data_IF_314922267112
#
_entry.id   IF_314922267112
#
_cell.length_a   1.000
_cell.length_b   1.000
_cell.length_c   1.000
_cell.angle_alpha   90.00
_cell.angle_beta   90.00
_cell.angle_gamma   90.00
#
_symmetry.space_group_name_H-M   'P 1'
#
loop_
_entity.id
_entity.type
_entity.pdbx_description
1 polymer ?
#
# COMPACT_ATOMS: atom_id res chain seq x y z
N UNK A 1 13.04 -64.20 -64.56
CA UNK A 1 13.90 -62.94 -64.40
C UNK A 1 13.21 -61.45 -64.29
N UNK A 2 13.30 -60.75 -63.72
CA UNK A 2 14.05 -60.17 -62.55
C UNK A 2 13.96 -58.79 -62.02
N UNK A 3 13.66 -58.89 -60.64
CA UNK A 3 13.57 -58.06 -59.60
C UNK A 3 13.87 -56.15 -60.09
N UNK A 4 13.51 -54.94 -60.00
CA UNK A 4 13.90 -53.75 -59.52
C UNK A 4 13.24 -52.57 -58.90
N UNK A 5 13.78 -52.45 -57.58
CA UNK A 5 13.10 -51.73 -56.21
C UNK A 5 13.91 -49.93 -56.39
N UNK A 6 12.28 -49.34 -56.06
CA UNK A 6 13.11 -47.53 -55.57
C UNK A 6 12.48 -47.06 -54.75
N UNK A 7 12.65 -46.91 -53.63
CA UNK A 7 13.29 -45.95 -52.81
C UNK A 7 11.58 -45.09 -52.69
N UNK A 8 11.15 -44.66 -51.17
CA UNK A 8 10.34 -43.40 -51.04
C UNK A 8 10.92 -41.87 -51.29
N UNK A 9 10.09 -40.97 -50.76
CA UNK A 9 9.95 -39.49 -50.16
C UNK A 9 8.89 -39.23 -50.01
N UNK A 10 7.96 -38.40 -48.83
CA UNK A 10 7.48 -38.02 -48.92
C UNK A 10 7.42 -36.28 -48.82
N UNK A 11 6.34 -35.16 -49.02
CA UNK A 11 6.66 -33.74 -49.22
C UNK A 11 5.40 -33.56 -48.02
N UNK A 12 6.19 -32.91 -46.93
CA UNK A 12 5.13 -32.17 -46.04
C UNK A 12 5.62 -30.47 -46.24
N UNK A 13 4.42 -30.12 -46.35
CA UNK A 13 4.34 -28.84 -46.82
C UNK A 13 5.03 -27.55 -45.59
N UNK A 14 5.60 -26.48 -46.48
CA UNK A 14 6.94 -25.57 -46.07
C UNK A 14 5.93 -24.13 -45.56
N UNK A 15 4.26 -24.29 -45.43
CA UNK A 15 3.47 -22.87 -45.10
C UNK A 15 3.30 -23.19 -43.78
N UNK A 16 3.64 -24.08 -42.79
CA UNK A 16 3.37 -23.99 -41.82
C UNK A 16 4.33 -23.10 -40.74
N UNK A 17 5.75 -22.73 -41.25
CA UNK A 17 6.65 -21.86 -40.35
C UNK A 17 7.02 -20.25 -40.53
N UNK A 18 6.16 -20.10 -41.53
CA UNK A 18 5.85 -18.61 -41.93
C UNK A 18 4.61 -17.82 -40.89
N UNK A 19 4.37 -18.89 -39.86
CA UNK A 19 3.05 -18.21 -39.67
C UNK A 19 3.54 -18.35 -37.92
N UNK A 20 4.56 -18.72 -37.58
CA UNK A 20 5.03 -19.24 -36.40
C UNK A 20 6.31 -17.91 -36.18
N UNK A 21 6.99 -17.80 -36.74
CA UNK A 21 7.84 -16.52 -36.87
C UNK A 21 7.05 -15.18 -36.16
N UNK A 22 5.87 -14.85 -36.58
CA UNK A 22 4.91 -13.77 -36.41
C UNK A 22 3.99 -13.68 -35.22
N UNK A 23 4.45 -14.79 -33.99
CA UNK A 23 3.85 -14.68 -32.56
C UNK A 23 4.31 -14.50 -32.14
N UNK A 24 6.16 -14.83 -32.19
CA UNK A 24 7.03 -14.73 -30.89
C UNK A 24 7.99 -13.81 -31.44
N UNK A 25 8.42 -12.72 -30.99
CA UNK A 25 8.93 -11.43 -31.30
C UNK A 25 10.36 -12.27 -31.49
N UNK A 26 11.30 -11.99 -32.33
CA UNK A 26 12.04 -12.03 -33.14
C UNK A 26 13.66 -11.75 -31.73
N UNK A 27 14.12 -12.91 -31.41
CA UNK A 27 15.60 -13.05 -30.52
C UNK A 27 16.18 -13.80 -31.19
N UNK A 28 16.95 -12.86 -32.05
CA UNK A 28 18.61 -13.37 -32.31
C UNK A 28 19.45 -13.39 -31.40
N UNK A 29 20.29 -14.43 -31.24
CA UNK A 29 20.88 -14.81 -30.39
C UNK A 29 22.51 -14.00 -30.40
N UNK A 30 22.08 -13.10 -29.29
CA UNK A 30 23.27 -12.43 -29.24
C UNK A 30 23.94 -13.35 -27.63
N UNK A 31 25.28 -14.06 -27.83
CA UNK A 31 26.36 -14.57 -26.95
C UNK A 31 26.42 -13.61 -25.89
N UNK A 32 26.45 -13.90 -24.16
CA UNK A 32 26.57 -13.17 -23.40
C UNK A 32 28.53 -13.17 -23.17
N UNK A 33 29.00 -12.35 -22.57
CA UNK A 33 29.97 -11.95 -22.83
C UNK A 33 30.72 -13.44 -21.30
N UNK A 34 31.72 -13.30 -21.07
CA UNK A 34 32.41 -14.26 -19.96
C UNK A 34 32.78 -13.25 -18.89
N UNK A 35 32.53 -13.70 -18.02
CA UNK A 35 32.55 -12.90 -16.66
C UNK A 35 33.91 -14.09 -16.04
N UNK A 36 35.15 -13.56 -15.57
CA UNK A 36 36.08 -14.50 -14.50
C UNK A 36 36.33 -13.58 -13.18
N UNK A 37 34.94 -14.82 -12.35
CA UNK A 37 35.58 -14.62 -10.76
C UNK A 37 34.63 -15.50 -9.88
N UNK A 38 34.97 -16.52 -9.34
CA UNK A 38 34.60 -18.09 -8.73
C UNK A 38 33.83 -17.22 -7.24
N UNK A 39 32.36 -18.05 -7.15
CA UNK A 39 32.38 -18.46 -6.05
C UNK A 39 31.99 -17.55 -4.84
N UNK A 40 30.52 -17.43 -4.39
CA UNK A 40 29.95 -16.93 -3.21
C UNK A 40 29.16 -17.50 -2.58
N UNK A 41 28.25 -17.96 -1.90
CA UNK A 41 27.07 -18.51 -1.10
C UNK A 41 26.65 -17.32 -0.28
N UNK A 42 25.40 -16.22 -0.59
CA UNK A 42 24.88 -15.27 0.13
C UNK A 42 23.93 -15.66 1.17
N UNK A 43 24.28 -16.77 1.62
CA UNK A 43 23.41 -17.61 2.78
C UNK A 43 24.12 -18.16 3.86
N UNK A 44 25.24 -17.49 4.45
CA UNK A 44 25.94 -17.60 5.73
C UNK A 44 25.73 -16.69 6.48
N UNK A 45 25.21 -16.88 7.42
CA UNK A 45 26.42 -15.96 8.70
C UNK A 45 25.09 -16.29 10.10
N UNK A 46 25.75 -17.32 10.92
CA UNK A 46 26.39 -17.02 12.43
C UNK A 46 25.68 -16.18 13.04
N UNK A 47 25.10 -16.75 14.10
CA UNK A 47 23.98 -16.01 15.19
C UNK A 47 25.29 -15.90 16.26
N UNK A 48 25.41 -14.75 17.17
CA UNK A 48 25.49 -14.19 18.46
C UNK A 48 24.99 -14.00 19.08
N UNK A 49 24.85 -14.59 20.07
CA UNK A 49 23.82 -14.11 21.29
C UNK A 49 24.69 -13.14 22.35
N UNK A 50 23.63 -12.00 22.79
CA UNK A 50 23.96 -11.07 24.20
C UNK A 50 22.53 -10.94 24.60
N UNK A 51 22.79 -10.76 26.06
CA UNK A 51 21.69 -10.83 26.57
C UNK A 51 21.41 -9.07 27.26
N UNK A 52 20.33 -8.73 27.15
CA UNK A 52 20.12 -7.08 27.45
C UNK A 52 18.28 -6.89 28.12
N UNK A 53 19.04 -7.35 29.67
CA UNK A 53 18.09 -6.30 30.97
C UNK A 53 16.36 -5.68 30.60
N UNK A 54 15.76 -7.08 31.04
CA UNK A 54 14.35 -6.45 31.62
C UNK A 54 14.67 -6.04 32.92
N UNK A 55 14.08 -4.42 33.77
CA UNK A 55 14.02 -4.06 34.56
C UNK A 55 12.28 -4.17 34.58
N UNK A 56 12.58 -4.67 36.02
CA UNK A 56 10.69 -4.07 36.61
C UNK A 56 11.45 -3.80 38.29
N UNK A 57 11.34 -2.77 38.49
CA UNK A 57 11.52 -2.47 40.67
C UNK A 57 9.89 -3.00 40.96
N UNK A 58 9.96 -3.42 42.79
CA UNK A 58 9.21 -4.20 43.18
C UNK A 58 8.25 -3.37 43.78
N UNK A 59 7.00 -3.70 44.46
CA UNK A 59 6.04 -2.70 44.97
C UNK A 59 6.15 -2.77 46.28
N UNK A 60 6.43 -1.82 46.73
CA UNK A 60 6.23 -1.47 48.51
C UNK A 60 4.74 -1.46 48.81
N UNK A 61 4.63 -1.96 49.85
CA UNK A 61 3.60 -2.25 50.82
C UNK A 61 3.24 -1.00 51.84
N UNK A 62 2.57 0.07 51.73
CA UNK A 62 1.76 0.03 52.74
C UNK A 62 2.05 0.76 54.14
N UNK A 63 2.36 2.30 55.11
CA UNK A 63 1.59 2.52 55.93
C UNK A 63 0.76 3.99 56.14
N UNK A 64 0.17 4.06 55.97
CA UNK A 64 -1.34 4.76 56.68
C UNK A 64 -0.87 6.46 57.33
N UNK A 65 -1.54 7.03 56.79
CA UNK A 65 -1.79 8.20 58.12
C UNK A 65 -2.06 9.47 57.23
N UNK A 66 -3.36 9.87 57.05
CA UNK A 66 -3.87 11.14 57.67
C UNK A 66 -4.44 12.27 56.94
N UNK A 67 -5.75 12.98 56.69
CA UNK A 67 -5.83 14.21 56.44
C UNK A 67 -5.91 15.08 54.62
N UNK A 68 -7.24 15.30 53.95
CA UNK A 68 -7.87 16.82 54.35
C UNK A 68 -6.86 17.39 53.82
N UNK A 69 -7.12 18.28 52.98
CA UNK A 69 -8.59 19.21 52.76
C UNK A 69 -8.24 20.08 51.65
N UNK A 70 -9.12 20.42 50.69
CA UNK A 70 -9.03 20.69 49.73
C UNK A 70 -8.89 22.98 49.26
N UNK A 71 -8.99 23.69 48.23
CA UNK A 71 -8.53 25.02 48.22
C UNK A 71 -7.72 25.25 46.84
N UNK A 72 -8.01 24.78 45.70
CA UNK A 72 -8.28 26.80 44.86
C UNK A 72 -7.09 27.61 45.16
N UNK A 73 -6.46 28.08 44.02
CA UNK A 73 -5.38 28.57 43.47
C UNK A 73 -6.34 29.90 42.30
N UNK A 74 -6.95 30.60 42.84
CA UNK A 74 -7.29 31.65 41.57
C UNK A 74 -6.13 32.44 40.85
N UNK A 75 -6.49 32.70 39.70
CA UNK A 75 -5.74 33.74 39.18
C UNK A 75 -5.59 35.08 39.35
N UNK A 76 -4.82 35.96 39.40
CA UNK A 76 -3.88 37.51 39.89
C UNK A 76 -3.98 37.98 38.68
N UNK A 77 -4.93 38.92 38.28
CA UNK A 77 -5.26 39.76 36.98
C UNK A 77 -4.46 40.89 37.86
N UNK A 78 -3.49 42.00 36.99
CA UNK A 78 -2.94 42.81 37.59
C UNK A 78 -3.34 44.42 36.26
N UNK A 79 -4.49 44.52 37.11
CA UNK A 79 -5.09 46.29 35.95
C UNK A 79 -5.81 46.52 37.03
N UNK A 80 -6.00 47.66 37.53
CA UNK A 80 -7.20 48.40 38.32
C UNK A 80 -6.43 49.58 39.21
N UNK A 81 -6.57 51.15 38.81
CA UNK A 81 -5.98 52.34 39.02
C UNK A 81 -7.44 52.67 40.34
N UNK A 82 -7.02 53.04 41.26
CA UNK A 82 -7.30 54.53 41.86
C UNK A 82 -6.58 54.34 43.48
N UNK A 83 -5.72 55.19 43.29
CA UNK A 83 -5.91 56.84 43.96
C UNK A 83 -6.13 57.40 45.19
N UNK A 84 -5.64 58.22 46.07
CA UNK A 84 -6.19 58.84 47.60
C UNK A 84 -4.88 59.01 48.62
N UNK A 85 -4.57 60.42 48.45
CA UNK A 85 -3.27 60.55 49.69
C UNK A 85 -2.07 60.17 49.74
N UNK A 86 -1.16 61.41 49.80
CA UNK A 86 -0.90 62.85 50.27
C UNK A 86 0.29 61.97 51.83
N UNK A 87 1.16 62.61 51.16
CA UNK A 87 2.45 62.94 52.27
C UNK A 87 3.39 63.49 51.86
N UNK A 88 3.83 64.82 51.62
CA UNK A 88 4.88 65.05 51.06
C UNK A 88 6.23 65.16 51.74
N UNK A 89 7.18 64.76 51.44
CA UNK A 89 8.63 65.18 51.15
C UNK A 89 9.47 65.66 50.19
N UNK A 90 9.62 66.80 49.54
CA UNK A 90 10.77 67.47 48.56
C UNK A 90 11.34 66.87 47.65
N UNK A 91 11.27 67.09 46.40
CA UNK A 91 11.83 68.18 45.65
C UNK A 91 13.49 67.80 45.17
N UNK A 92 13.58 67.42 44.07
CA UNK A 92 14.17 67.52 43.16
C UNK A 92 15.60 66.95 42.93
N UNK A 93 15.89 65.74 41.85
CA UNK A 93 16.63 65.64 40.47
C UNK A 93 16.75 64.37 39.99
N UNK A 94 16.30 64.50 38.45
CA UNK A 94 16.43 64.82 37.12
C UNK A 94 17.60 63.63 36.93
N UNK A 95 17.05 63.25 35.62
CA UNK A 95 18.06 62.46 35.01
C UNK A 95 18.40 61.43 34.72
N UNK A 96 17.63 60.49 34.13
CA UNK A 96 17.99 59.10 33.38
C UNK A 96 18.81 57.62 33.83
N UNK A 97 18.09 56.66 34.24
CA UNK A 97 18.48 55.30 33.98
C UNK A 97 17.15 54.63 33.38
N UNK A 98 16.33 55.17 32.31
CA UNK A 98 15.78 54.16 32.01
C UNK A 98 15.84 53.73 30.41
N UNK A 99 16.86 54.57 29.31
CA UNK A 99 17.24 53.39 28.76
C UNK A 99 18.33 53.09 28.35
N UNK A 100 19.06 52.24 29.39
CA UNK A 100 19.78 50.81 29.52
C UNK A 100 19.07 50.00 29.57
N UNK A 101 18.01 50.23 30.27
CA UNK A 101 17.04 48.88 30.73
C UNK A 101 16.66 48.09 29.44
N UNK A 102 15.77 48.91 28.87
CA UNK A 102 14.95 49.07 27.45
C UNK A 102 16.37 48.25 26.59
N UNK A 103 17.30 49.04 26.41
CA UNK A 103 17.94 48.27 25.24
C UNK A 103 18.42 46.37 26.22
N UNK A 104 18.71 46.44 27.07
CA UNK A 104 18.91 45.42 27.35
C UNK A 104 18.00 44.06 27.66
N UNK A 105 16.82 44.66 27.89
CA UNK A 105 15.53 44.38 27.20
C UNK A 105 15.46 43.64 25.74
N UNK A 106 15.36 44.69 24.91
CA UNK A 106 15.59 44.50 23.60
C UNK A 106 16.68 43.59 22.76
N UNK A 107 17.77 43.52 23.86
CA UNK A 107 18.88 42.46 23.39
C UNK A 107 18.66 41.00 23.71
N UNK A 108 17.96 40.95 25.08
CA UNK A 108 17.53 39.95 25.41
C UNK A 108 16.28 38.95 24.44
N UNK A 109 15.43 40.26 24.01
CA UNK A 109 14.41 39.83 23.28
C UNK A 109 14.83 39.07 22.24
N UNK A 110 15.65 39.75 21.03
CA UNK A 110 16.62 39.41 19.70
C UNK A 110 17.02 38.53 19.66
N UNK A 111 17.68 38.02 21.11
CA UNK A 111 18.99 36.61 20.95
C UNK A 111 18.03 35.98 21.26
N UNK A 112 16.55 35.70 21.99
CA UNK A 112 15.75 34.49 21.57
C UNK A 112 15.15 33.98 20.85
N UNK A 113 14.60 35.38 20.06
CA UNK A 113 14.12 35.33 18.56
C UNK A 113 15.33 34.62 17.73
N UNK A 114 16.41 35.00 17.79
CA UNK A 114 17.54 33.96 17.12
C UNK A 114 17.43 32.40 17.29
N UNK A 115 17.46 32.36 18.80
CA UNK A 115 17.31 31.46 18.88
C UNK A 115 16.38 30.17 18.53
N UNK A 116 15.14 30.60 18.69
CA UNK A 116 14.09 30.65 18.56
C UNK A 116 14.20 29.83 16.89
N UNK A 117 14.31 30.96 16.36
CA UNK A 117 14.97 30.60 14.67
C UNK A 117 15.52 29.68 14.34
N UNK A 118 16.72 29.37 15.00
CA UNK A 118 17.56 28.06 14.85
C UNK A 118 17.09 26.73 15.26
N UNK A 119 16.52 27.09 16.55
CA UNK A 119 15.29 25.80 16.80
C UNK A 119 14.59 25.10 15.35
N UNK A 120 14.15 26.52 15.23
CA UNK A 120 12.71 26.24 13.72
C UNK A 120 13.52 25.75 12.29
N UNK A 121 14.47 26.19 12.07
CA UNK A 121 15.61 25.43 11.27
C UNK A 121 16.15 24.06 11.02
N UNK A 122 16.49 23.98 12.59
CA UNK A 122 16.53 22.08 12.99
C UNK A 122 15.34 21.12 13.13
N UNK A 123 14.55 22.15 13.61
CA UNK A 123 12.90 21.83 13.37
C UNK A 123 12.40 20.92 12.45
N UNK A 124 12.73 22.10 11.11
CA UNK A 124 12.06 21.97 9.65
C UNK A 124 13.11 21.00 8.92
N UNK A 125 14.69 21.06 9.39
CA UNK A 125 15.25 19.94 8.83
C UNK A 125 15.27 18.62 9.17
N UNK A 126 15.15 18.22 10.49
CA UNK A 126 14.33 17.21 11.15
C UNK A 126 13.31 16.97 10.45
N UNK A 127 11.84 17.08 10.57
CA UNK A 127 10.97 16.65 9.57
C UNK A 127 10.86 16.97 8.41
N UNK A 128 11.65 17.54 7.66
CA UNK A 128 12.06 16.77 6.07
C UNK A 128 12.54 15.79 5.53
N UNK A 129 13.98 15.46 6.76
CA UNK A 129 14.59 13.87 6.60
C UNK A 129 13.70 12.98 6.70
N UNK A 130 12.18 12.59 7.78
CA UNK A 130 11.07 12.23 8.51
C UNK A 130 10.48 11.96 7.76
N UNK A 131 10.11 12.60 6.74
CA UNK A 131 9.25 13.01 6.07
C UNK A 131 9.41 12.48 4.59
N UNK A 132 11.01 12.87 4.40
CA UNK A 132 11.46 12.07 2.79
C UNK A 132 11.44 10.45 3.42
N UNK A 133 11.89 9.90 4.75
CA UNK A 133 12.16 8.51 5.05
C UNK A 133 10.68 7.87 5.14
N UNK A 134 9.27 8.68 4.99
CA UNK A 134 8.11 8.23 5.53
C UNK A 134 7.60 8.04 4.12
N UNK A 135 7.97 8.91 2.77
CA UNK A 135 7.90 9.05 1.88
C UNK A 135 8.35 7.43 1.14
N UNK A 136 9.44 6.95 1.33
CA UNK A 136 10.53 6.18 0.45
C UNK A 136 9.78 4.77 1.23
N UNK A 137 9.08 4.69 2.62
CA UNK A 137 8.19 3.82 3.04
C UNK A 137 7.07 3.47 2.68
N UNK A 138 6.42 4.90 2.15
CA UNK A 138 5.11 4.63 2.09
C UNK A 138 5.12 4.00 0.54
N UNK A 139 6.23 4.22 -0.52
CA UNK A 139 6.34 4.15 -2.09
C UNK A 139 6.79 2.51 -2.04
N UNK A 140 7.46 2.00 -1.00
CA UNK A 140 7.29 0.29 -0.74
C UNK A 140 6.77 -0.50 -0.66
N UNK A 141 5.54 0.30 0.82
CA UNK A 141 4.19 -0.35 0.93
C UNK A 141 3.41 -0.20 -0.65
N UNK A 142 3.36 0.71 -1.67
CA UNK A 142 2.46 0.46 -2.69
C UNK A 142 3.23 -0.54 -3.60
N UNK A 143 4.59 -0.28 -4.10
CA UNK A 143 4.96 -1.36 -4.77
C UNK A 143 4.39 -2.55 -4.13
N UNK A 144 5.00 -2.87 -2.87
CA UNK A 144 4.40 -4.51 -1.83
C UNK A 144 2.67 -4.99 -2.60
N UNK A 145 2.27 -3.82 -2.22
CA UNK A 145 0.89 -4.12 -2.94
C UNK A 145 -0.05 -4.15 -4.00
N UNK A 146 0.97 -3.48 -5.08
CA UNK A 146 0.75 -4.08 -6.35
C UNK A 146 1.22 -5.49 -6.75
N UNK A 147 2.35 -5.57 -5.83
CA UNK A 147 2.71 -7.32 -6.08
C UNK A 147 1.96 -8.24 -5.47
N UNK A 148 1.30 -7.79 -4.41
CA UNK A 148 0.77 -9.03 -4.04
C UNK A 148 -1.06 -8.57 -4.07
N UNK A 149 -1.26 -7.73 -4.70
CA UNK A 149 -2.71 -7.69 -5.58
C UNK A 149 -2.33 -8.56 -6.69
N UNK A 150 -1.12 -8.73 -7.46
CA UNK A 150 -1.10 -9.11 -8.89
C UNK A 150 -1.31 -10.80 -8.02
N UNK A 151 -0.95 -11.16 -7.22
CA UNK A 151 -0.74 -12.43 -6.73
C UNK A 151 -2.42 -13.33 -6.14
N UNK A 152 -3.12 -12.00 -5.17
CA UNK A 152 -4.41 -12.66 -5.24
C UNK A 152 -4.80 -12.47 -6.50
N UNK A 153 -5.43 -11.40 -7.49
CA UNK A 153 -5.59 -12.02 -8.95
C UNK A 153 -5.42 -13.27 -9.38
N UNK A 154 -3.78 -13.58 -9.44
CA UNK A 154 -3.63 -14.94 -9.92
C UNK A 154 -4.37 -16.10 -8.90
N UNK A 155 -4.14 -15.66 -7.91
CA UNK A 155 -4.64 -17.05 -6.74
C UNK A 155 -6.11 -17.19 -7.50
N UNK A 156 -7.09 -15.94 -6.98
CA UNK A 156 -8.54 -16.14 -7.64
C UNK A 156 -9.13 -16.18 -9.16
N UNK A 157 -7.80 -16.25 -9.88
CA UNK A 157 -8.34 -17.19 -11.10
C UNK A 157 -8.03 -18.34 -11.19
N UNK A 158 -7.03 -19.19 -10.68
CA UNK A 158 -6.79 -20.23 -10.43
C UNK A 158 -7.65 -20.99 -9.74
N UNK A 159 -8.15 -20.34 -8.74
CA UNK A 159 -9.31 -21.08 -8.35
C UNK A 159 -10.37 -21.17 -9.43
N UNK A 160 -10.98 -19.58 -10.03
CA UNK A 160 -11.82 -20.06 -11.07
C UNK A 160 -11.58 -21.47 -11.82
N UNK A 161 -10.20 -21.75 -12.47
CA UNK A 161 -10.36 -22.29 -13.53
C UNK A 161 -10.13 -24.04 -12.56
N UNK A 162 -9.70 -23.89 -11.23
CA UNK A 162 -10.24 -25.43 -10.68
C UNK A 162 -11.67 -26.04 -10.46
N UNK A 163 -13.04 -24.81 -10.04
CA UNK A 163 -13.92 -24.69 -9.82
C UNK A 163 -14.76 -25.56 -11.14
N UNK A 164 -14.17 -24.35 -12.23
CA UNK A 164 -14.24 -24.99 -13.88
C UNK A 164 -13.93 -25.88 -13.92
N UNK A 165 -12.61 -26.85 -13.92
CA UNK A 165 -12.18 -28.31 -13.73
C UNK A 165 -12.94 -29.19 -12.96
N UNK A 166 -13.23 -28.90 -11.86
CA UNK A 166 -14.19 -29.77 -11.03
C UNK A 166 -15.42 -29.98 -11.16
N UNK A 167 -16.31 -29.39 -12.21
CA UNK A 167 -18.08 -29.03 -12.63
C UNK A 167 -17.32 -30.34 -13.94
N UNK A 168 -16.23 -29.99 -14.85
CA UNK A 168 -16.05 -31.12 -15.68
C UNK A 168 -15.71 -32.49 -15.11
N UNK A 169 -14.79 -32.57 -14.08
CA UNK A 169 -14.60 -33.98 -13.78
C UNK A 169 -16.21 -34.08 -12.83
N UNK A 170 -16.67 -33.69 -12.52
CA UNK A 170 -17.53 -34.06 -12.06
C UNK A 170 -19.05 -34.68 -12.82
N UNK A 171 -19.33 -33.87 -14.35
CA UNK A 171 -19.98 -34.37 -15.12
C UNK A 171 -19.52 -35.61 -16.19
N UNK A 172 -18.43 -35.98 -16.18
CA UNK A 172 -17.43 -36.85 -16.31
C UNK A 172 -18.01 -38.12 -15.48
N UNK A 173 -17.42 -37.89 -14.09
CA UNK A 173 -17.81 -39.24 -13.26
C UNK A 173 -19.38 -39.73 -13.11
N UNK A 174 -20.26 -38.80 -13.39
CA UNK A 174 -21.80 -38.77 -13.45
C UNK A 174 -22.09 -39.61 -14.47
N UNK A 175 -20.84 -39.37 -15.86
CA UNK A 175 -21.56 -39.97 -17.37
C UNK A 175 -21.10 -41.32 -16.98
N UNK A 176 -19.43 -41.55 -16.49
CA UNK A 176 -18.76 -42.79 -16.20
C UNK A 176 -19.69 -43.88 -15.48
N UNK A 177 -20.31 -43.20 -14.17
CA UNK A 177 -21.49 -44.08 -13.42
C UNK A 177 -22.55 -44.35 -14.00
N UNK A 178 -22.94 -43.92 -15.00
CA UNK A 178 -24.10 -43.92 -15.87
C UNK A 178 -23.81 -45.04 -16.65
N UNK A 179 -22.31 -45.80 -17.22
CA UNK A 179 -21.57 -45.68 -18.42
C UNK A 179 -21.19 -47.49 -17.65
N UNK A 180 -20.88 -47.56 -16.37
CA UNK A 180 -20.87 -48.93 -15.42
C UNK A 180 -22.13 -49.82 -14.73
N UNK A 181 -23.13 -49.16 -14.98
CA UNK A 181 -24.73 -49.63 -14.89
C UNK A 181 -24.45 -50.93 -16.30
N UNK A 182 -25.47 -51.56 -15.90
CA UNK A 182 -25.10 -53.36 -16.42
C UNK A 182 -25.83 -52.88 -17.56
N UNK A 183 -25.41 -53.28 -18.96
CA UNK A 183 -25.30 -53.54 -20.18
C UNK A 183 -26.71 -53.66 -20.73
N UNK A 184 -27.52 -53.89 -19.39
CA UNK A 184 -28.94 -54.59 -19.81
C UNK A 184 -30.31 -53.50 -19.20
N UNK A 185 -29.72 -52.45 -18.86
CA UNK A 185 -30.41 -51.52 -18.19
C UNK A 185 -30.89 -50.25 -19.47
N UNK A 186 -31.95 -50.17 -20.34
CA UNK A 186 -31.80 -49.26 -21.20
C UNK A 186 -31.70 -47.90 -20.37
N UNK A 187 -30.42 -46.93 -21.06
CA UNK A 187 -30.66 -45.18 -20.43
C UNK A 187 -31.56 -44.63 -21.03
N UNK A 188 -32.47 -45.03 -21.98
CA UNK A 188 -34.12 -44.28 -22.74
C UNK A 188 -34.46 -43.53 -21.97
N UNK A 189 -34.52 -42.18 -21.30
CA UNK A 189 -35.86 -41.41 -20.99
C UNK A 189 -36.46 -41.65 -21.61
N UNK A 190 -37.70 -41.37 -20.89
CA UNK A 190 -39.50 -41.01 -21.48
C UNK A 190 -39.24 -39.96 -23.12
N UNK A 191 -39.57 -40.25 -23.79
CA UNK A 191 -39.64 -39.76 -25.18
C UNK A 191 -40.29 -39.23 -25.63
N UNK A 192 -41.65 -39.17 -24.82
CA UNK A 192 -42.83 -37.62 -24.49
C UNK A 192 -42.36 -36.64 -24.24
N UNK A 193 -41.19 -36.47 -22.97
CA UNK A 193 -40.54 -35.30 -22.60
C UNK A 193 -39.26 -34.86 -23.40
N UNK A 194 -38.38 -35.85 -24.17
CA UNK A 194 -37.33 -35.04 -24.63
C UNK A 194 -36.74 -33.92 -25.33
N UNK A 195 -37.88 -33.76 -25.86
CA UNK A 195 -37.72 -32.05 -26.43
C UNK A 195 -37.63 -31.61 -25.53
N UNK A 196 -38.11 -30.83 -24.29
CA UNK A 196 -38.44 -30.39 -23.43
C UNK A 196 -37.22 -30.17 -22.74
N UNK A 197 -36.66 -31.90 -22.21
CA UNK A 197 -35.18 -31.59 -21.92
C UNK A 197 -34.11 -31.34 -22.12
N UNK A 198 -34.41 -31.56 -23.45
CA UNK A 198 -33.09 -31.16 -24.22
C UNK A 198 -33.32 -29.07 -24.30
N UNK A 199 -34.06 -28.66 -24.63
CA UNK A 199 -34.43 -27.06 -24.46
C UNK A 199 -33.75 -26.81 -23.30
N UNK A 200 -34.15 -27.40 -22.15
CA UNK A 200 -33.95 -27.56 -20.38
C UNK A 200 -32.01 -27.59 -20.33
N UNK A 201 -31.94 -28.35 -20.73
CA UNK A 201 -30.33 -28.63 -20.86
C UNK A 201 -29.61 -28.02 -21.66
N UNK A 202 -29.64 -27.14 -22.75
CA UNK A 202 -29.08 -26.43 -24.00
C UNK A 202 -29.37 -24.98 -22.92
N UNK A 203 -30.20 -24.33 -22.30
CA UNK A 203 -30.55 -22.98 -21.55
C UNK A 203 -29.99 -23.54 -19.95
N UNK A 204 -29.60 -24.32 -19.13
CA UNK A 204 -28.84 -25.02 -18.66
C UNK A 204 -26.99 -24.70 -18.94
N UNK A 205 -26.98 -24.75 -20.13
CA UNK A 205 -25.23 -24.52 -20.60
C UNK A 205 -25.22 -23.34 -20.77
N UNK A 206 -25.83 -22.87 -21.31
CA UNK A 206 -25.89 -21.45 -21.56
C UNK A 206 -25.63 -20.47 -20.45
N UNK A 207 -26.76 -20.45 -19.56
CA UNK A 207 -26.85 -19.80 -17.99
C UNK A 207 -25.20 -20.31 -17.49
N UNK A 208 -24.61 -21.31 -17.84
CA UNK A 208 -23.55 -21.85 -16.64
C UNK A 208 -22.70 -21.01 -17.60
N UNK A 209 -22.38 -21.15 -18.70
CA UNK A 209 -21.36 -20.10 -19.57
C UNK A 209 -21.71 -18.51 -19.43
N UNK A 210 -22.68 -17.87 -19.18
CA UNK A 210 -22.71 -17.05 -18.50
C UNK A 210 -22.73 -16.62 -17.30
N UNK A 211 -22.76 -17.58 -16.47
CA UNK A 211 -22.33 -16.98 -15.10
C UNK A 211 -20.58 -17.03 -15.11
N UNK A 212 -20.05 -18.01 -15.77
CA UNK A 212 -18.51 -17.79 -15.67
C UNK A 212 -18.19 -17.29 -16.43
N UNK A 213 -18.64 -16.40 -17.65
CA UNK A 213 -18.10 -15.13 -18.00
C UNK A 213 -18.13 -13.92 -17.33
N UNK A 214 -19.16 -13.99 -16.85
CA UNK A 214 -19.62 -12.88 -15.55
C UNK A 214 -18.54 -12.98 -14.51
N UNK A 215 -18.11 -14.03 -13.94
CA UNK A 215 -17.47 -14.36 -12.59
C UNK A 215 -15.99 -13.79 -13.41
N UNK A 216 -15.43 -14.55 -14.21
CA UNK A 216 -14.15 -13.94 -14.69
C UNK A 216 -13.98 -12.72 -15.39
N UNK A 217 -14.93 -12.00 -16.00
CA UNK A 217 -15.17 -10.57 -16.03
C UNK A 217 -14.72 -9.68 -14.97
N UNK A 218 -15.75 -10.19 -14.23
CA UNK A 218 -15.53 -9.43 -12.62
C UNK A 218 -14.31 -9.80 -11.99
N UNK A 219 -13.26 -10.67 -11.90
CA UNK A 219 -12.47 -10.94 -11.68
C UNK A 219 -11.01 -9.96 -12.07
N UNK A 220 -11.40 -9.85 -13.52
CA UNK A 220 -10.93 -9.20 -14.28
C UNK A 220 -10.97 -7.53 -14.16
N UNK A 221 -12.07 -6.93 -14.21
CA UNK A 221 -12.36 -5.83 -13.54
C UNK A 221 -11.92 -5.31 -12.27
N UNK A 222 -12.17 -6.53 -11.41
CA UNK A 222 -11.23 -6.11 -10.26
C UNK A 222 -9.79 -6.00 -9.70
N UNK A 223 -9.10 -7.12 -11.16
CA UNK A 223 -7.50 -6.59 -10.94
C UNK A 223 -7.06 -5.57 -11.78
N UNK A 224 -8.08 -5.45 -12.83
CA UNK A 224 -7.20 -3.61 -13.48
C UNK A 224 -7.77 -2.36 -12.70
N UNK A 225 -8.77 -2.37 -11.80
CA UNK A 225 -8.93 -1.11 -10.84
C UNK A 225 -8.11 -1.01 -9.85
N UNK A 226 -7.60 -2.40 -9.11
CA UNK A 226 -6.20 -2.67 -8.11
C UNK A 226 -5.14 -1.97 -8.73
N UNK A 227 -4.77 -2.15 -10.23
CA UNK A 227 -3.64 -1.65 -10.74
C UNK A 227 -3.86 0.02 -11.05
N UNK A 228 -5.34 0.28 -11.39
CA UNK A 228 -5.33 1.76 -11.57
C UNK A 228 -5.21 2.62 -10.34
N UNK A 229 -5.67 1.91 -8.72
CA UNK A 229 -5.83 3.02 -7.47
C UNK A 229 -4.08 2.92 -7.66
N UNK A 230 -3.19 1.86 -7.76
CA UNK A 230 -2.02 1.81 -7.07
C UNK A 230 -0.84 2.78 -8.19
N UNK A 231 -1.14 2.43 -9.32
CA UNK A 231 -1.07 3.11 -10.76
C UNK A 231 -0.82 4.83 -10.81
N UNK A 232 -2.11 5.21 -10.01
CA UNK A 232 -2.62 6.69 -10.19
C UNK A 232 -2.04 7.02 -8.80
N UNK A 233 -1.73 6.43 -7.77
CA UNK A 233 -1.10 6.75 -6.82
C UNK A 233 0.40 7.13 -6.60
N UNK A 234 1.38 6.05 -7.20
CA UNK A 234 2.40 6.01 -7.76
C UNK A 234 2.85 7.19 -9.33
N UNK A 235 1.52 7.88 -9.89
CA UNK A 235 2.00 8.90 -10.81
C UNK A 235 1.37 10.10 -9.80
N UNK A 236 0.65 10.22 -8.90
CA UNK A 236 0.53 11.14 -8.34
C UNK A 236 1.87 12.21 -7.32
N UNK A 237 2.54 10.70 -6.82
CA UNK A 237 4.26 11.09 -7.03
C UNK A 237 4.91 11.61 -7.63
N UNK A 238 4.79 10.75 -8.76
CA UNK A 238 5.71 12.35 -9.94
C UNK A 238 4.69 13.40 -10.60
N UNK A 239 3.68 13.49 -10.20
CA UNK A 239 2.78 15.09 -10.25
C UNK A 239 3.22 15.93 -9.60
N UNK A 240 3.61 17.14 -10.20
CA UNK A 240 4.36 18.48 -10.15
C UNK A 240 3.35 19.03 -9.13
N UNK A 241 3.54 19.19 -7.33
CA UNK A 241 2.70 19.99 -6.99
C UNK A 241 2.79 21.58 -7.31
N UNK A 242 1.86 22.20 -8.12
CA UNK A 242 2.14 23.51 -8.09
C UNK A 242 2.24 24.22 -6.74
N UNK A 243 3.65 24.80 -7.06
CA UNK A 243 3.50 25.53 -5.97
C UNK A 243 3.06 26.67 -6.18
N UNK A 244 2.07 27.16 -5.05
CA UNK A 244 1.08 28.01 -4.95
C UNK A 244 2.49 29.37 -4.78
N UNK A 245 1.97 30.19 -5.43
CA UNK A 245 3.33 31.74 -5.77
C UNK A 245 4.04 31.89 -4.69
N UNK A 246 4.81 32.14 -4.33
CA UNK A 246 5.94 32.90 -3.42
C UNK A 246 4.82 33.49 -2.40
N UNK A 247 5.52 33.56 -1.48
CA UNK A 247 4.37 34.04 -0.29
C UNK A 247 5.02 35.64 -0.36
N UNK A 248 3.96 36.28 -0.39
CA UNK A 248 3.96 38.15 -0.76
C UNK A 248 5.20 38.59 -0.26
N UNK A 249 6.10 39.53 -0.30
CA UNK A 249 7.39 39.61 0.37
C UNK A 249 7.05 41.10 1.54
N UNK A 250 5.48 41.23 1.63
CA UNK A 250 4.91 41.83 2.86
C UNK A 250 4.39 40.83 3.61
N UNK A 251 4.08 39.42 3.49
CA UNK A 251 3.96 38.17 4.40
C UNK A 251 5.58 37.76 5.36
N UNK A 252 6.06 37.58 4.13
CA UNK A 252 7.80 37.78 4.70
C UNK A 252 8.43 38.70 5.48
N UNK A 253 8.05 40.09 5.39
CA UNK A 253 8.40 41.39 6.45
C UNK A 253 7.53 41.30 7.80
N UNK A 254 6.39 40.16 7.96
CA UNK A 254 6.45 40.28 9.38
C UNK A 254 7.32 38.88 10.22
N UNK A 255 7.52 38.50 9.65
CA UNK A 255 8.73 37.69 10.43
C UNK A 255 10.35 37.89 10.17
N UNK A 256 10.43 39.46 9.48
CA UNK A 256 11.83 39.96 9.52
C UNK A 256 12.10 40.65 10.96
N UNK A 257 13.13 40.47 11.96
CA UNK A 257 12.69 41.28 12.66
C UNK A 257 14.90 41.99 12.54
N UNK A 258 15.70 41.60 12.42
CA UNK A 258 17.07 42.20 12.12
C UNK A 258 16.87 42.76 10.77
N UNK A 259 17.13 43.33 9.82
CA UNK A 259 17.84 43.31 8.92
C UNK A 259 19.55 43.02 8.60
N UNK A 260 19.63 41.78 8.85
CA UNK A 260 20.82 41.41 8.50
C UNK A 260 20.34 40.16 7.94
N UNK A 261 21.23 40.27 7.01
CA UNK A 261 21.39 39.04 5.60
C UNK A 261 21.59 37.87 6.05
N UNK A 262 21.72 37.23 7.88
CA UNK A 262 21.95 35.95 8.63
C UNK A 262 20.74 35.70 8.91
N UNK A 263 19.50 36.55 9.31
CA UNK A 263 18.36 36.49 9.56
C UNK A 263 17.48 36.13 8.56
N UNK A 264 17.39 36.76 7.11
CA UNK A 264 16.89 36.53 6.27
C UNK A 264 17.23 35.42 5.74
N UNK A 265 18.58 34.83 5.37
CA UNK A 265 19.30 33.35 4.68
C UNK A 265 18.34 32.20 5.47
N UNK A 266 18.05 32.42 7.48
CA UNK A 266 16.99 31.45 8.38
C UNK A 266 16.13 31.29 8.07
N UNK A 267 15.19 32.65 7.57
CA UNK A 267 13.58 32.24 7.07
C UNK A 267 13.59 32.12 5.63
N UNK A 268 14.57 32.14 4.89
CA UNK A 268 14.37 31.68 3.00
C UNK A 268 14.55 30.27 3.59
N UNK A 269 15.48 29.79 4.59
CA UNK A 269 15.20 28.26 4.55
C UNK A 269 14.99 27.57 4.94
N UNK A 270 13.76 28.54 6.24
CA UNK A 270 12.31 27.71 6.78
C UNK A 270 11.09 27.86 5.80
N UNK A 271 11.13 28.70 5.08
CA UNK A 271 9.78 28.95 4.11
C UNK A 271 9.91 27.48 2.83
N UNK A 272 11.68 27.51 2.60
CA UNK A 272 11.86 26.37 1.43
C UNK A 272 11.06 24.81 1.96
N UNK A 273 11.79 24.40 3.22
CA UNK A 273 11.93 23.68 4.02
C UNK A 273 10.00 23.15 4.41
N UNK A 274 9.25 24.53 4.31
CA UNK A 274 8.50 24.06 4.81
C UNK A 274 7.67 24.15 3.27
N UNK A 275 7.69 24.63 2.81
CA UNK A 275 6.98 24.34 1.24
C UNK A 275 7.28 22.56 0.47
N UNK A 276 8.76 22.52 1.04
CA UNK A 276 9.28 20.98 0.49
C UNK A 276 8.30 19.99 1.33
N UNK A 277 8.25 20.26 2.53
CA UNK A 277 6.97 19.68 3.38
C UNK A 277 5.70 19.35 3.30
N UNK A 278 5.31 20.86 2.74
CA UNK A 278 3.56 20.57 2.41
C UNK A 278 3.73 19.99 1.18
N UNK A 279 4.69 19.71 0.34
CA UNK A 279 4.82 18.78 -1.09
C UNK A 279 4.57 17.39 -0.59
N UNK A 280 5.84 17.19 0.28
CA UNK A 280 5.82 15.70 0.70
C UNK A 280 4.46 15.65 1.29
N UNK A 281 4.14 15.97 2.01
CA UNK A 281 2.87 16.01 3.36
C UNK A 281 1.56 15.39 2.17
N UNK A 282 1.86 16.27 1.07
CA UNK A 282 0.50 16.05 -0.36
C UNK A 282 0.83 14.97 -0.64
N UNK A 283 2.00 14.12 -0.85
CA UNK A 283 2.21 12.79 -1.76
C UNK A 283 1.93 11.81 -0.71
N UNK A 284 2.28 11.94 0.68
CA UNK A 284 2.06 11.36 1.24
C UNK A 284 0.15 10.64 1.25
N UNK A 285 0.02 12.09 1.90
CA UNK A 285 -1.84 11.57 1.86
C UNK A 285 -2.12 11.04 0.51
N UNK A 286 -1.86 11.39 -0.48
CA UNK A 286 -2.35 10.67 -1.68
C UNK A 286 -1.80 9.44 -1.53
N UNK A 287 -0.49 8.57 -1.14
CA UNK A 287 -0.05 7.45 -1.05
C UNK A 287 -1.14 6.65 0.36
N UNK A 288 -1.13 7.27 1.40
CA UNK A 288 -1.96 6.79 2.12
C UNK A 288 -3.68 6.53 1.90
N UNK A 289 -4.23 7.53 1.29
CA UNK A 289 -5.34 7.50 0.84
C UNK A 289 -5.61 5.79 -0.03
N UNK A 290 -4.70 5.70 -0.99
CA UNK A 290 -4.60 4.85 -2.34
C UNK A 290 -4.10 3.47 -1.35
N UNK A 291 -3.18 3.48 -0.48
CA UNK A 291 -2.71 2.53 0.37
C UNK A 291 -3.99 1.65 1.03
N UNK A 292 -5.15 2.74 2.27
CA UNK A 292 -6.43 2.39 2.42
C UNK A 292 -7.02 1.55 1.67
N UNK A 293 -7.15 2.43 0.54
CA UNK A 293 -8.55 1.93 -0.45
C UNK A 293 -8.20 0.64 -0.93
N UNK A 294 -6.69 0.25 -1.49
CA UNK A 294 -5.95 -0.86 -1.92
C UNK A 294 -6.34 -1.88 -1.17
N UNK A 295 -5.52 -2.23 0.58
CA UNK A 295 -5.89 -2.64 1.71
C UNK A 295 -7.54 -3.25 1.41
N UNK A 296 -8.30 -2.29 1.79
CA UNK A 296 -10.16 -2.70 1.88
C UNK A 296 -10.44 -3.90 0.64
N UNK A 297 -9.69 -3.27 -0.55
CA UNK A 297 -10.06 -3.87 -1.44
C UNK A 297 -9.17 -5.09 -1.40
N UNK A 298 -8.42 -5.58 -1.21
CA UNK A 298 -7.29 -6.76 -1.27
C UNK A 298 -8.30 -7.33 -0.12
N UNK A 299 -8.43 -7.40 1.32
CA UNK A 299 -9.53 -7.54 2.12
C UNK A 299 -10.68 -8.20 1.28
N UNK A 300 -11.38 -7.81 0.86
CA UNK A 300 -12.53 -8.18 0.03
C UNK A 300 -12.17 -9.46 -1.03
N UNK A 301 -11.30 -8.91 -1.73
CA UNK A 301 -10.67 -10.32 -2.37
C UNK A 301 -10.87 -11.55 -1.90
N UNK A 302 -9.40 -11.22 -0.60
CA UNK A 302 -9.33 -12.44 -0.28
C UNK A 302 -10.77 -13.43 0.63
N UNK A 303 -11.55 -12.33 1.20
CA UNK A 303 -12.96 -13.18 1.62
C UNK A 303 -13.96 -14.22 0.06
N UNK A 304 -13.30 -13.52 -1.03
CA UNK A 304 -13.87 -14.07 -2.13
C UNK A 304 -13.05 -15.60 -2.87
N UNK A 305 -12.22 -14.89 -2.16
CA UNK A 305 -10.93 -16.40 -2.40
C UNK A 305 -11.30 -17.57 -1.66
N UNK A 306 -11.17 -16.98 0.14
CA UNK A 306 -11.53 -18.02 0.63
C UNK A 306 -12.80 -19.16 0.68
N UNK A 307 -14.10 -17.76 0.42
CA UNK A 307 -15.03 -18.28 0.01
C UNK A 307 -15.21 -19.61 -1.46
N UNK A 308 -14.28 -19.23 -2.00
CA UNK A 308 -14.11 -20.29 -3.62
C UNK A 308 -13.33 -21.60 -3.27
N UNK A 309 -11.86 -21.17 -2.45
CA UNK A 309 -11.40 -21.67 -1.88
C UNK A 309 -12.17 -23.40 -1.14
N UNK A 310 -13.23 -23.08 -0.24
CA UNK A 310 -13.94 -24.04 0.28
C UNK A 310 -14.85 -24.39 -0.40
N UNK A 311 -15.18 -23.95 -1.25
CA UNK A 311 -16.26 -24.51 -2.39
C UNK A 311 -15.56 -25.36 -3.25
N UNK A 312 -14.32 -25.11 -3.72
CA UNK A 312 -13.27 -26.06 -4.53
C UNK A 312 -12.72 -27.13 -3.86
N UNK A 313 -12.53 -27.02 -2.70
CA UNK A 313 -11.83 -28.02 -1.53
C UNK A 313 -13.44 -29.24 -1.88
N UNK A 314 -14.29 -28.94 -1.33
CA UNK A 314 -15.70 -29.60 -0.96
C UNK A 314 -16.44 -30.44 -2.58
N UNK A 315 -16.02 -29.75 -3.52
CA UNK A 315 -16.08 -30.20 -4.84
C UNK A 315 -14.91 -31.27 -5.15
N UNK A 316 -13.62 -31.58 -4.83
CA UNK A 316 -12.56 -31.98 -4.98
C UNK A 316 -12.60 -33.29 -4.06
N UNK A 317 -13.34 -33.11 -2.86
CA UNK A 317 -13.72 -33.97 -2.15
C UNK A 317 -15.25 -34.99 -2.21
N UNK A 318 -16.20 -34.01 -2.75
CA UNK A 318 -17.10 -35.18 -3.49
C UNK A 318 -16.66 -35.68 -4.52
N UNK A 319 -16.07 -35.44 -5.83
CA UNK A 319 -15.46 -35.62 -7.04
C UNK A 319 -14.71 -37.26 -7.06
N UNK A 320 -13.47 -36.90 -5.25
CA UNK A 320 -13.05 -38.15 -5.52
C UNK A 320 -14.09 -38.98 -4.88
N UNK A 321 -14.66 -38.82 -4.12
CA UNK A 321 -15.68 -39.72 -3.32
C UNK A 321 -16.43 -40.33 -4.45
N UNK A 322 -16.93 -40.10 -5.20
CA UNK A 322 -18.39 -39.79 -6.46
C UNK A 322 -17.14 -41.50 -7.61
N UNK A 323 -15.65 -40.81 -7.66
CA UNK A 323 -14.50 -41.52 -8.48
C UNK A 323 -14.54 -42.94 -8.18
N UNK A 324 -14.48 -42.81 -6.53
CA UNK A 324 -14.03 -44.14 -5.82
C UNK A 324 -14.99 -44.69 -5.55
N UNK A 325 -16.50 -44.24 -5.95
CA UNK A 325 -18.01 -45.55 -5.79
C UNK A 325 -17.93 -46.07 -7.41
N UNK A 326 -17.83 -45.69 -8.38
CA UNK A 326 -17.41 -46.04 -9.65
C UNK A 326 -16.64 -47.24 -9.84
N UNK A 327 -15.66 -47.39 -9.10
CA UNK A 327 -14.45 -48.40 -9.08
C UNK A 327 -15.26 -49.88 -7.95
#
# INVERSE_FOLDING_TARGET
MSRFFGKKKGAATDDDDAARSNLFGNRTAQNPPSNPNGGGNPYAQQGSYNPGYGGAPPADSGSRGGGGYGGSYAAQNPYAPHNGGDDGRSREDYGGYGYNSEEEDVEAVKSSIKFTKDQSVRSTRNALNAAQSAEESGLRILNNLSTQGARLHNTEKNLDVASSQNRVAEDKARELKNLNRSMFVPNVGNPLRSKSRAEAEEAKIIARHQAEREERDRTREFGYESKNVVGRALNTTTGRVESKGKSSLAERSRYQFEADSEDDALEDEIDSNLDQLGAITGRLKGMAMATSKEVDRQNQQIDKIMKKSDRVDDQIALNHNRIRKIH
#
